data_IF_027476548061
#
_entry.id   IF_027476548061
#
_cell.length_a   1.000
_cell.length_b   1.000
_cell.length_c   1.000
_cell.angle_alpha   90.00
_cell.angle_beta   90.00
_cell.angle_gamma   90.00
#
_symmetry.space_group_name_H-M   'P 1'
#
loop_
_entity.id
_entity.type
_entity.pdbx_description
1 polymer ?
#
# COMPACT_ATOMS: atom_id res chain seq x y z
N UNK A 1 27.55 63.82 10.32
CA UNK A 1 27.78 61.60 10.07
C UNK A 1 26.34 62.34 9.08
N UNK A 2 26.13 62.26 7.95
CA UNK A 2 24.91 62.39 7.12
C UNK A 2 24.27 60.69 6.89
N UNK A 3 23.22 59.94 7.62
CA UNK A 3 22.96 59.03 7.31
C UNK A 3 21.67 59.27 6.04
N UNK A 4 21.99 58.21 5.29
CA UNK A 4 21.13 57.74 4.15
C UNK A 4 20.09 57.22 3.98
N UNK A 5 18.94 57.51 4.33
CA UNK A 5 18.02 56.21 4.61
C UNK A 5 16.62 56.78 3.27
N UNK A 6 16.01 55.44 2.81
CA UNK A 6 15.40 54.89 1.64
C UNK A 6 13.86 54.86 2.53
N UNK A 7 12.77 55.74 1.45
CA UNK A 7 11.86 55.23 2.27
C UNK A 7 10.87 54.55 1.34
N UNK A 8 10.26 53.01 1.80
CA UNK A 8 9.38 51.68 1.27
C UNK A 8 8.60 51.97 1.91
N UNK A 9 7.52 51.34 1.31
CA UNK A 9 6.12 51.16 1.02
C UNK A 9 6.02 49.94 2.62
N UNK A 10 5.06 50.30 3.57
CA UNK A 10 4.63 49.13 4.79
C UNK A 10 3.20 49.01 4.70
N UNK A 11 2.84 47.78 4.24
CA UNK A 11 1.84 46.92 4.43
C UNK A 11 1.05 47.21 5.74
N UNK A 12 1.84 47.44 7.01
CA UNK A 12 1.66 47.08 8.17
C UNK A 12 1.21 48.19 8.43
N UNK A 13 1.65 49.65 8.45
CA UNK A 13 1.22 50.50 8.90
C UNK A 13 0.21 51.77 7.45
N UNK A 14 0.62 50.71 6.54
CA UNK A 14 -0.37 51.70 5.23
C UNK A 14 0.16 52.83 4.35
N UNK A 15 1.56 52.68 4.66
CA UNK A 15 2.38 53.85 3.90
C UNK A 15 3.61 53.82 4.05
N UNK A 16 4.75 54.67 3.37
CA UNK A 16 5.80 54.78 3.18
C UNK A 16 6.72 54.84 4.51
N UNK A 17 7.52 54.47 5.14
CA UNK A 17 8.41 54.39 6.01
C UNK A 17 9.82 54.33 6.31
N UNK A 18 10.58 55.33 6.56
CA UNK A 18 11.89 56.02 6.23
C UNK A 18 13.07 54.16 6.91
N UNK A 19 13.61 53.44 6.01
CA UNK A 19 15.11 52.62 6.28
C UNK A 19 15.95 53.01 5.82
N UNK A 20 16.90 52.52 6.82
CA UNK A 20 18.24 52.71 6.65
C UNK A 20 19.21 51.99 5.41
N UNK A 21 19.78 52.34 4.61
CA UNK A 21 20.22 51.57 3.50
C UNK A 21 21.45 50.65 3.67
N UNK A 22 22.08 50.77 5.06
CA UNK A 22 23.17 50.67 5.23
C UNK A 22 23.40 48.49 5.84
N UNK A 23 22.00 47.71 5.62
CA UNK A 23 21.35 46.52 5.89
C UNK A 23 21.43 45.71 4.46
N UNK A 24 22.36 44.99 4.19
CA UNK A 24 22.51 43.83 3.51
C UNK A 24 21.57 42.81 3.86
N UNK A 25 20.84 42.07 2.92
CA UNK A 25 20.09 40.46 3.36
C UNK A 25 20.79 39.55 3.81
N UNK A 26 20.23 40.03 5.29
CA UNK A 26 20.27 38.37 5.44
C UNK A 26 19.13 37.27 4.96
N UNK A 27 19.71 36.37 4.57
CA UNK A 27 18.16 35.49 4.50
C UNK A 27 18.29 34.27 5.18
N UNK A 28 17.34 34.84 6.77
CA UNK A 28 17.06 33.83 7.38
C UNK A 28 16.04 32.86 6.70
N UNK A 29 16.32 31.68 6.24
CA UNK A 29 15.59 30.87 5.47
C UNK A 29 14.52 30.27 6.63
N UNK A 30 13.18 31.01 6.69
CA UNK A 30 12.07 30.67 7.63
C UNK A 30 12.10 29.16 7.72
N UNK A 31 12.37 28.34 8.58
CA UNK A 31 12.21 27.16 8.62
C UNK A 31 10.64 27.19 8.88
N UNK A 32 9.74 26.59 7.71
CA UNK A 32 8.54 25.87 7.71
C UNK A 32 8.52 24.78 8.48
N UNK A 33 7.53 25.74 10.23
CA UNK A 33 7.37 24.59 11.03
C UNK A 33 6.55 23.14 10.17
N UNK A 34 7.53 22.02 10.75
CA UNK A 34 7.02 21.08 9.96
C UNK A 34 5.87 20.48 10.86
N UNK A 35 4.68 20.69 10.55
CA UNK A 35 3.34 19.84 11.10
C UNK A 35 3.52 18.31 10.55
N UNK A 36 3.96 17.84 11.10
CA UNK A 36 4.41 16.18 11.08
C UNK A 36 2.44 15.51 11.05
N UNK A 37 1.87 16.35 9.83
CA UNK A 37 1.05 14.88 9.28
C UNK A 37 1.52 14.06 9.14
N UNK A 38 1.02 13.01 10.00
CA UNK A 38 1.94 11.76 9.79
C UNK A 38 0.82 10.60 9.12
N UNK A 39 1.53 9.90 8.44
CA UNK A 39 1.01 8.62 7.92
C UNK A 39 0.21 8.60 6.65
N UNK A 40 0.62 9.25 5.45
CA UNK A 40 -0.16 8.68 4.18
C UNK A 40 0.38 7.03 3.97
N UNK A 41 -0.38 6.17 3.70
CA UNK A 41 -0.05 5.55 3.20
C UNK A 41 -0.23 4.77 1.99
N UNK A 42 0.27 5.64 1.08
CA UNK A 42 0.01 5.30 -0.14
C UNK A 42 0.98 5.88 -0.69
N UNK A 43 2.33 5.37 -1.16
CA UNK A 43 3.85 5.05 -1.61
C UNK A 43 2.96 5.07 -3.53
N UNK A 44 2.91 5.88 -4.26
CA UNK A 44 3.01 6.33 -5.07
C UNK A 44 4.43 6.37 -5.49
N UNK A 45 5.66 5.09 -5.98
CA UNK A 45 6.71 5.88 -6.41
C UNK A 45 7.03 5.22 -8.04
N UNK A 46 6.61 5.91 -8.93
CA UNK A 46 7.32 6.02 -10.57
C UNK A 46 8.77 5.93 -10.49
N UNK A 47 9.17 5.25 -11.26
CA UNK A 47 10.66 5.00 -12.10
C UNK A 47 11.61 5.34 -11.34
N UNK A 48 12.11 4.49 -10.53
CA UNK A 48 13.72 3.79 -10.64
C UNK A 48 13.63 2.40 -10.80
N UNK A 49 14.70 1.98 -11.73
CA UNK A 49 15.11 0.78 -11.54
C UNK A 49 14.23 -0.66 -10.64
N UNK A 50 13.10 -1.12 -11.56
CA UNK A 50 12.13 -1.95 -10.68
C UNK A 50 13.17 -3.31 -11.01
N UNK A 51 13.68 -3.35 -9.45
CA UNK A 51 12.93 -4.83 -8.69
C UNK A 51 11.71 -4.25 -7.98
N UNK A 52 11.09 -5.31 -8.95
CA UNK A 52 9.39 -5.39 -8.14
C UNK A 52 9.19 -6.40 -7.00
N UNK A 53 9.15 -5.29 -5.84
CA UNK A 53 9.16 -5.45 -4.25
C UNK A 53 7.37 -5.74 -4.41
N UNK A 54 7.31 -7.31 -3.89
CA UNK A 54 5.88 -7.61 -3.71
C UNK A 54 5.31 -6.38 -2.48
N UNK A 55 6.07 -6.34 -1.35
CA UNK A 55 5.71 -5.18 -0.32
C UNK A 55 6.87 -4.77 0.22
N UNK A 56 6.91 -3.21 0.42
CA UNK A 56 7.82 -2.59 1.17
C UNK A 56 7.25 -1.81 2.14
N UNK A 57 7.71 -2.52 3.54
CA UNK A 57 6.65 -1.90 4.91
C UNK A 57 7.08 -0.88 5.27
N UNK A 58 6.96 0.35 5.79
CA UNK A 58 7.35 1.47 6.57
C UNK A 58 6.89 1.28 7.92
N UNK A 59 8.16 0.65 8.89
CA UNK A 59 7.98 0.38 10.13
C UNK A 59 8.57 1.21 10.92
N UNK A 60 8.55 2.59 10.82
CA UNK A 60 8.74 3.28 11.66
C UNK A 60 8.02 4.04 12.85
N UNK A 61 6.32 3.74 12.61
CA UNK A 61 5.11 3.64 13.51
C UNK A 61 4.90 2.37 13.68
N UNK A 62 4.53 1.32 12.42
CA UNK A 62 4.12 0.37 12.50
C UNK A 62 4.81 -0.66 12.61
N UNK A 63 3.80 -1.55 13.55
CA UNK A 63 4.77 -2.98 13.40
C UNK A 63 4.96 -3.69 12.29
N UNK A 64 6.07 -4.75 12.10
CA UNK A 64 6.39 -5.75 11.19
C UNK A 64 4.93 -6.44 11.18
N UNK A 65 4.52 -7.08 12.75
CA UNK A 65 3.49 -7.88 12.49
C UNK A 65 1.80 -7.58 12.05
N UNK A 66 1.87 -5.97 11.81
CA UNK A 66 0.41 -5.78 12.07
C UNK A 66 0.44 -5.46 10.26
N UNK A 67 1.57 -5.69 9.26
CA UNK A 67 1.37 -6.27 7.79
C UNK A 67 0.91 -7.37 7.67
N UNK A 68 1.91 -8.39 8.57
CA UNK A 68 1.50 -9.39 8.04
C UNK A 68 -0.24 -10.04 8.97
N UNK A 69 -0.17 -9.76 10.26
CA UNK A 69 -1.55 -9.73 10.70
C UNK A 69 -2.82 -9.25 9.61
N UNK A 70 -2.93 -8.41 8.96
CA UNK A 70 -3.24 -8.23 8.03
C UNK A 70 -3.83 -8.87 6.77
N UNK A 71 -2.38 -9.31 6.00
CA UNK A 71 -2.53 -10.28 5.13
C UNK A 71 -2.69 -11.38 5.60
N UNK A 72 -2.80 -12.26 6.55
CA UNK A 72 -3.00 -13.33 6.97
C UNK A 72 -4.72 -13.78 8.07
N UNK A 73 -5.18 -12.53 8.04
CA UNK A 73 -6.42 -12.56 8.70
C UNK A 73 -6.06 -12.58 10.05
N UNK A 74 -5.24 -11.99 10.74
CA UNK A 74 -4.98 -12.29 12.56
C UNK A 74 -5.04 -11.63 13.01
N UNK A 75 -4.78 -11.45 14.57
CA UNK A 75 -5.33 -10.62 15.55
C UNK A 75 -6.37 -9.33 15.48
N UNK A 76 -6.72 -8.07 15.26
CA UNK A 76 -7.74 -7.21 15.16
C UNK A 76 -8.52 -7.35 13.78
N UNK A 77 -7.20 -8.41 12.32
CA UNK A 77 -7.68 -7.82 11.23
C UNK A 77 -8.60 -9.34 10.71
N UNK A 78 -9.16 -9.64 11.75
CA UNK A 78 -10.24 -10.65 11.19
C UNK A 78 -11.35 -10.42 9.85
N UNK A 79 -11.53 -11.06 8.85
CA UNK A 79 -12.21 -10.46 8.02
C UNK A 79 -13.67 -10.57 8.38
N UNK A 80 -14.12 -9.45 7.59
CA UNK A 80 -15.44 -8.42 8.15
C UNK A 80 -15.35 -7.76 9.31
N UNK A 81 -14.30 -7.18 10.29
CA UNK A 81 -14.14 -6.71 11.21
C UNK A 81 -14.29 -4.58 10.59
N UNK A 82 -15.26 -4.36 11.48
CA UNK A 82 -15.12 -2.75 11.10
C UNK A 82 -14.81 -2.19 12.21
N UNK A 83 -13.75 -1.12 12.02
CA UNK A 83 -13.57 -0.14 12.92
C UNK A 83 -11.83 -0.59 14.12
N UNK A 84 -11.08 -1.07 12.56
CA UNK A 84 -9.98 -1.75 13.63
C UNK A 84 -8.89 0.02 13.89
N UNK A 85 -8.25 -0.67 14.86
CA UNK A 85 -7.40 0.12 15.70
C UNK A 85 -6.32 -0.12 16.13
N UNK A 86 -5.01 0.26 15.54
CA UNK A 86 -4.03 -0.04 15.48
C UNK A 86 -2.94 0.86 16.92
N UNK A 87 -2.46 0.01 17.84
CA UNK A 87 -1.30 1.28 18.44
C UNK A 87 0.19 1.56 17.98
N UNK A 88 0.31 2.15 17.39
CA UNK A 88 1.55 2.84 17.02
C UNK A 88 2.40 2.82 17.62
N UNK A 89 3.94 2.77 17.39
CA UNK A 89 4.69 2.46 18.01
C UNK A 89 5.29 3.97 18.86
N UNK A 90 4.80 4.95 18.60
CA UNK A 90 4.71 6.25 19.18
C UNK A 90 3.79 6.61 20.06
N UNK A 91 3.05 5.02 20.39
CA UNK A 91 1.69 5.54 21.34
C UNK A 91 0.23 6.11 21.19
N UNK A 92 0.68 6.22 19.69
CA UNK A 92 -1.04 7.09 19.33
C UNK A 92 -1.80 5.65 18.43
N UNK A 93 -2.97 5.85 17.96
CA UNK A 93 -3.51 4.84 17.60
C UNK A 93 -3.96 5.32 16.08
N UNK A 94 -3.78 4.57 14.96
CA UNK A 94 -3.92 4.07 13.57
C UNK A 94 -5.47 3.48 13.72
N UNK A 95 -6.18 4.67 13.02
CA UNK A 95 -7.67 3.72 12.39
C UNK A 95 -7.45 3.74 11.28
N UNK A 96 -7.77 2.43 10.96
CA UNK A 96 -8.07 1.45 9.86
C UNK A 96 -9.33 2.44 9.09
N UNK A 97 -9.30 2.23 7.53
CA UNK A 97 -10.05 2.74 6.71
C UNK A 97 -11.96 1.87 7.06
N UNK A 98 -12.43 2.83 7.42
CA UNK A 98 -13.97 2.60 7.52
C UNK A 98 -14.57 1.62 6.49
N UNK A 99 -14.25 0.45 6.21
CA UNK A 99 -14.23 -0.59 5.66
C UNK A 99 -14.00 -2.18 6.02
N UNK A 100 -15.18 -2.83 6.28
CA UNK A 100 -14.66 -4.11 6.10
C UNK A 100 -13.60 -5.06 6.00
N UNK A 101 -12.70 -5.34 6.71
CA UNK A 101 -11.44 -6.02 6.46
C UNK A 101 -11.62 -7.10 5.80
N UNK A 102 -10.95 -7.13 4.49
CA UNK A 102 -10.84 -8.28 2.97
C UNK A 102 -10.62 -9.82 3.80
N UNK A 103 -11.34 -10.67 3.30
CA UNK A 103 -10.69 -12.06 3.63
C UNK A 103 -9.54 -12.25 2.49
N UNK A 104 -8.38 -12.82 3.23
CA UNK A 104 -7.47 -13.12 2.26
C UNK A 104 -7.11 -14.39 1.75
N UNK A 105 -8.47 -15.38 2.49
CA UNK A 105 -8.35 -17.13 2.24
C UNK A 105 -8.24 -17.35 0.85
N UNK A 106 -8.43 -16.33 -0.31
CA UNK A 106 -8.40 -16.90 -1.60
C UNK A 106 -6.79 -16.56 -1.96
N UNK A 107 -5.91 -15.99 -1.25
CA UNK A 107 -4.49 -15.60 -2.10
C UNK A 107 -3.61 -16.86 -1.40
N UNK A 108 -2.90 -17.77 -2.29
CA UNK A 108 -2.33 -18.64 -2.04
C UNK A 108 -1.17 -19.00 -1.09
N UNK A 109 -0.80 -19.33 -0.54
CA UNK A 109 0.29 -19.55 0.52
C UNK A 109 1.51 -18.77 -0.11
N UNK A 110 2.07 -18.88 -1.14
CA UNK A 110 2.77 -18.32 -1.86
C UNK A 110 2.38 -16.88 -2.16
N UNK A 111 1.65 -16.04 -1.98
CA UNK A 111 1.02 -14.88 -2.59
C UNK A 111 0.89 -14.54 -4.05
N UNK A 112 1.39 -15.86 -4.91
CA UNK A 112 1.43 -15.51 -6.42
C UNK A 112 0.28 -15.55 -7.08
N UNK A 113 -0.91 -16.13 -6.44
CA UNK A 113 -1.82 -16.68 -7.42
C UNK A 113 -3.09 -16.40 -6.16
N UNK A 114 -4.27 -15.98 -7.18
CA UNK A 114 -6.12 -16.19 -5.96
C UNK A 114 -7.01 -17.18 -6.32
N UNK A 115 -7.22 -17.58 -5.64
CA UNK A 115 -8.12 -18.60 -5.98
C UNK A 115 -9.91 -17.48 -6.55
N UNK A 116 -10.34 -18.21 -7.56
CA UNK A 116 -11.54 -17.56 -8.22
C UNK A 116 -12.49 -18.73 -8.05
N UNK A 117 -12.58 -19.29 -6.98
CA UNK A 117 -13.77 -20.54 -6.98
C UNK A 117 -13.32 -21.99 -7.90
N UNK A 118 -13.81 -22.82 -6.92
CA UNK A 118 -13.77 -24.11 -7.70
C UNK A 118 -12.46 -24.57 -7.77
N UNK A 119 -12.01 -24.96 -9.41
CA UNK A 119 -10.59 -25.58 -9.61
C UNK A 119 -10.24 -24.21 -10.45
N UNK A 120 -10.32 -23.05 -10.42
CA UNK A 120 -9.72 -21.47 -10.84
C UNK A 120 -8.59 -21.05 -9.99
N UNK A 121 -7.70 -20.53 -10.44
CA UNK A 121 -7.03 -19.47 -9.90
C UNK A 121 -6.30 -18.44 -11.08
N UNK A 122 -6.50 -17.28 -10.65
CA UNK A 122 -5.51 -15.88 -11.67
C UNK A 122 -3.56 -15.45 -11.11
N UNK A 123 -3.35 -15.38 -11.73
CA UNK A 123 -2.18 -14.61 -11.47
C UNK A 123 -1.24 -13.86 -12.68
N UNK A 124 -0.37 -13.68 -12.72
CA UNK A 124 0.15 -12.47 -13.89
C UNK A 124 1.12 -13.62 -14.59
N UNK A 125 0.44 -13.12 -15.76
CA UNK A 125 1.67 -14.09 -17.09
C UNK A 125 3.17 -14.11 -17.47
N UNK A 126 3.47 -13.07 -16.85
CA UNK A 126 5.16 -13.14 -17.46
C UNK A 126 5.64 -14.13 -15.60
N UNK A 127 4.69 -14.51 -14.80
CA UNK A 127 5.38 -15.08 -13.64
C UNK A 127 5.87 -16.36 -14.38
N UNK A 128 5.13 -16.73 -15.81
CA UNK A 128 5.39 -18.01 -16.25
C UNK A 128 4.80 -19.70 -15.77
N UNK A 129 4.86 -20.24 -16.54
CA UNK A 129 4.42 -21.45 -15.65
C UNK A 129 5.18 -23.02 -14.98
N UNK A 130 6.19 -22.44 -15.21
CA UNK A 130 7.49 -23.17 -14.52
C UNK A 130 7.89 -23.02 -12.93
N UNK A 131 7.19 -21.32 -12.81
CA UNK A 131 8.09 -21.07 -11.40
C UNK A 131 7.23 -21.66 -10.29
N UNK A 132 7.55 -22.40 -9.36
CA UNK A 132 7.40 -22.66 -8.22
C UNK A 132 6.08 -22.60 -7.19
N UNK A 133 5.97 -21.05 -7.26
CA UNK A 133 4.48 -20.73 -7.24
C UNK A 133 3.38 -20.70 -7.69
N UNK A 134 3.67 -20.54 -9.28
CA UNK A 134 2.20 -21.29 -9.84
C UNK A 134 2.29 -22.81 -11.10
N UNK A 135 2.73 -23.33 -10.39
CA UNK A 135 3.16 -25.24 -11.05
C UNK A 135 2.35 -25.64 -9.79
N UNK A 136 2.93 -25.41 -8.91
CA UNK A 136 1.95 -26.14 -7.26
C UNK A 136 1.76 -24.90 -6.69
N UNK A 137 0.91 -24.71 -6.44
CA UNK A 137 0.06 -23.77 -5.79
C UNK A 137 -0.72 -24.77 -4.34
N UNK A 138 -0.57 -23.66 -3.47
CA UNK A 138 -1.03 -24.21 -1.99
C UNK A 138 -2.02 -23.34 -1.42
N UNK A 139 -3.63 -24.00 -0.92
CA UNK A 139 -3.90 -22.92 0.26
C UNK A 139 -3.48 -23.92 1.48
N UNK A 140 -3.06 -23.47 3.22
CA UNK A 140 -3.32 -24.01 3.55
C UNK A 140 -2.49 -25.35 3.44
N UNK A 141 -3.11 -26.24 4.10
CA UNK A 141 -2.01 -27.91 3.74
C UNK A 141 -2.35 -28.61 2.75
N UNK A 142 -2.93 -27.79 1.77
CA UNK A 142 -3.29 -29.04 0.08
C UNK A 142 -2.60 -28.16 -0.59
N UNK A 143 -2.03 -29.19 -1.80
CA UNK A 143 -1.29 -28.67 -3.47
C UNK A 143 -2.12 -29.00 -4.41
N UNK A 144 -2.20 -28.42 -4.94
CA UNK A 144 -2.90 -27.99 -6.43
C UNK A 144 -1.84 -27.75 -7.67
N UNK A 145 -1.74 -28.10 -8.40
CA UNK A 145 -1.14 -28.37 -9.88
C UNK A 145 -1.66 -27.99 -10.93
N UNK A 146 -1.27 -26.33 -11.52
CA UNK A 146 -1.69 -25.67 -12.90
C UNK A 146 -1.83 -26.95 -13.53
N UNK A 147 -2.68 -27.25 -14.41
CA UNK A 147 -3.01 -28.32 -15.78
C UNK A 147 -2.91 -27.73 -16.94
N UNK A 148 -3.55 -26.22 -17.22
CA UNK A 148 -4.15 -25.62 -17.87
C UNK A 148 -4.26 -24.08 -17.84
N UNK A 149 -3.96 -23.15 -18.54
CA UNK A 149 -3.86 -21.58 -18.25
C UNK A 149 -4.86 -21.10 -19.76
N UNK A 150 -5.40 -20.18 -19.83
CA UNK A 150 -5.75 -18.79 -20.70
C UNK A 150 -5.14 -17.50 -19.98
N UNK A 151 -4.25 -17.14 -21.05
CA UNK A 151 -3.67 -15.65 -21.00
C UNK A 151 -4.07 -14.34 -22.04
N UNK A 152 -4.07 -13.17 -21.24
CA UNK A 152 -4.65 -11.72 -22.27
C UNK A 152 -3.52 -11.04 -21.62
N UNK A 153 -2.82 -10.16 -22.42
CA UNK A 153 -1.64 -9.44 -21.70
C UNK A 153 -1.03 -10.14 -20.50
N UNK A 154 -0.84 -8.85 -19.73
CA UNK A 154 0.02 -9.59 -18.64
C UNK A 154 -0.99 -10.59 -17.06
N UNK A 155 -2.43 -10.89 -17.98
CA UNK A 155 -3.32 -11.82 -17.19
C UNK A 155 -3.47 -12.91 -17.64
N UNK A 156 -3.55 -13.95 -16.56
CA UNK A 156 -3.60 -15.18 -16.93
C UNK A 156 -4.45 -16.12 -15.72
N UNK A 157 -5.15 -16.84 -16.42
CA UNK A 157 -6.25 -17.94 -15.35
C UNK A 157 -5.87 -18.76 -15.90
N UNK A 158 -5.51 -20.16 -14.46
CA UNK A 158 -4.87 -21.11 -14.50
C UNK A 158 -6.20 -22.00 -14.13
N UNK A 159 -6.51 -22.91 -14.66
CA UNK A 159 -7.27 -24.37 -14.14
C UNK A 159 -6.29 -25.32 -13.42
N UNK A 160 -6.72 -25.70 -12.55
CA UNK A 160 -6.09 -26.75 -11.33
C UNK A 160 -6.67 -27.93 -11.53
N UNK A 161 -5.80 -29.02 -10.96
CA UNK A 161 -6.21 -30.76 -10.70
C UNK A 161 -6.75 -30.55 -10.17
N UNK A 162 -7.61 -30.43 -8.85
CA UNK A 162 -8.32 -30.15 -7.84
C UNK A 162 -9.10 -29.01 -7.66
N UNK A 163 -10.78 -29.10 -6.69
CA UNK A 163 -11.20 -28.14 -6.40
C UNK A 163 -10.19 -27.79 -5.32
N UNK A 164 -10.38 -26.71 -5.03
CA UNK A 164 -10.28 -25.49 -4.08
C UNK A 164 -11.19 -25.78 -3.29
N UNK A 165 -10.63 -25.96 -2.02
CA UNK A 165 -11.47 -26.50 -0.76
C UNK A 165 -11.01 -25.54 0.72
N UNK A 166 -10.65 -24.95 0.36
CA UNK A 166 -9.80 -23.52 1.68
C UNK A 166 -10.75 -22.73 1.56
N UNK A 167 -11.02 -22.31 0.56
CA UNK A 167 -11.56 -21.05 -0.03
C UNK A 167 -12.68 -20.87 -0.84
N UNK A 168 -13.90 -20.13 -0.90
CA UNK A 168 -14.37 -20.18 -2.04
C UNK A 168 -14.29 -19.08 -3.22
N UNK A 169 -13.11 -18.68 -3.13
CA UNK A 169 -12.16 -17.74 -3.86
C UNK A 169 -12.73 -16.57 -3.92
N UNK A 170 -12.58 -15.56 -5.20
CA UNK A 170 -12.99 -13.80 -5.28
C UNK A 170 -13.64 -14.36 -6.51
N UNK A 171 -15.16 -14.39 -6.30
CA UNK A 171 -16.17 -14.42 -7.44
C UNK A 171 -16.38 -13.46 -8.05
N UNK A 172 -16.09 -12.22 -7.78
CA UNK A 172 -16.59 -11.35 -8.38
C UNK A 172 -15.75 -10.23 -8.73
N UNK A 173 -15.34 -9.45 -9.56
CA UNK A 173 -14.54 -8.51 -10.11
C UNK A 173 -14.88 -7.04 -9.95
N UNK A 174 -13.79 -6.32 -9.87
CA UNK A 174 -13.85 -4.66 -10.30
C UNK A 174 -14.45 -5.03 -11.32
N UNK A 175 -15.22 -3.35 -12.01
CA UNK A 175 -15.40 -3.04 -13.31
C UNK A 175 -14.52 -2.25 -13.87
N UNK A 176 -14.14 -2.38 -14.87
CA UNK A 176 -13.16 -2.11 -15.20
C UNK A 176 -13.26 -0.84 -16.55
N UNK A 177 -14.61 -0.77 -16.91
CA UNK A 177 -15.35 -0.12 -18.15
C UNK A 177 -15.93 1.12 -17.69
N UNK A 178 -15.65 1.53 -16.03
CA UNK A 178 -16.28 2.49 -15.59
C UNK A 178 -15.81 3.75 -15.59
N UNK A 179 -16.20 4.86 -15.93
CA UNK A 179 -15.39 6.02 -15.75
C UNK A 179 -14.84 6.49 -14.11
N UNK A 180 -13.62 7.20 -14.28
CA UNK A 180 -13.00 7.83 -13.24
C UNK A 180 -14.22 7.81 -12.01
N UNK A 181 -15.14 8.87 -12.16
CA UNK A 181 -16.46 9.33 -11.90
C UNK A 181 -17.19 8.86 -11.02
N UNK A 182 -17.70 7.54 -12.00
CA UNK A 182 -18.53 6.12 -11.58
C UNK A 182 -17.80 5.47 -10.69
N UNK A 183 -16.69 4.98 -11.13
CA UNK A 183 -15.60 4.40 -10.03
C UNK A 183 -15.24 4.83 -8.93
N UNK A 184 -15.32 5.88 -8.86
CA UNK A 184 -15.25 6.87 -7.43
C UNK A 184 -16.81 6.66 -6.56
N UNK A 185 -17.58 7.23 -6.94
CA UNK A 185 -18.57 6.33 -6.15
C UNK A 185 -18.89 4.95 -5.98
N UNK A 186 -18.37 3.82 -7.33
CA UNK A 186 -18.95 2.49 -6.57
C UNK A 186 -17.75 1.91 -5.79
N UNK A 187 -16.51 2.64 -5.57
CA UNK A 187 -15.36 2.16 -5.12
C UNK A 187 -14.99 2.67 -4.12
N UNK A 188 -15.24 4.67 -4.17
CA UNK A 188 -14.68 5.40 -3.25
C UNK A 188 -15.24 5.37 -2.12
N UNK A 189 -14.26 5.61 -0.79
CA UNK A 189 -14.01 5.48 0.63
C UNK A 189 -13.78 6.83 1.28
N UNK A 190 -14.27 7.36 2.30
CA UNK A 190 -13.78 8.47 2.94
C UNK A 190 -12.39 7.80 3.80
N UNK A 191 -11.06 8.28 3.73
CA UNK A 191 -10.32 8.22 4.35
C UNK A 191 -9.37 9.57 4.60
N UNK A 192 -9.94 9.71 5.95
CA UNK A 192 -9.14 11.34 6.63
C UNK A 192 -9.59 12.54 5.88
N UNK A 193 -10.75 12.39 5.55
CA UNK A 193 -11.53 13.57 4.94
C UNK A 193 -11.41 13.59 3.31
N UNK A 194 -10.73 12.66 2.62
CA UNK A 194 -10.45 12.74 1.47
C UNK A 194 -11.36 11.41 0.95
N UNK A 195 -12.38 11.67 -0.14
CA UNK A 195 -12.73 10.73 -1.03
C UNK A 195 -11.78 10.17 -1.98
N UNK A 196 -11.05 9.27 -1.92
CA UNK A 196 -10.25 7.96 -2.67
C UNK A 196 -10.71 6.40 -2.66
N UNK A 197 -10.15 5.87 -3.87
CA UNK A 197 -10.64 4.44 -4.13
C UNK A 197 -9.33 4.15 -2.72
N UNK A 198 -9.43 3.27 -2.01
CA UNK A 198 -8.39 1.85 -1.34
C UNK A 198 -8.21 0.76 -1.86
N UNK A 199 -7.37 0.31 -2.17
CA UNK A 199 -7.59 -1.20 -2.17
C UNK A 199 -6.42 -1.99 -1.36
N UNK A 200 -6.49 -3.19 -1.28
CA UNK A 200 -5.68 -4.04 -0.68
C UNK A 200 -5.51 -5.27 -1.11
N UNK A 201 -3.96 -5.46 -1.09
CA UNK A 201 -3.61 -6.37 -1.64
C UNK A 201 -2.52 -7.53 -0.49
N UNK A 202 -2.73 -9.01 -0.50
CA UNK A 202 -1.53 -9.43 0.31
C UNK A 202 -0.31 -10.16 -0.89
N UNK A 203 0.93 -10.73 -0.22
CA UNK A 203 1.73 -11.23 -1.20
C UNK A 203 2.65 -11.84 -0.34
N UNK A 204 3.89 -12.85 -0.77
CA UNK A 204 4.68 -12.92 -0.18
C UNK A 204 6.29 -13.01 -1.33
N UNK A 205 6.13 -12.27 -2.21
CA UNK A 205 7.61 -11.79 -3.00
C UNK A 205 8.75 -11.20 -2.65
N UNK A 206 9.47 -10.66 -3.12
CA UNK A 206 10.46 -9.56 -2.20
C UNK A 206 10.38 -8.48 -1.65
N UNK A 207 9.68 -8.97 -0.36
CA UNK A 207 9.63 -7.87 0.99
C UNK A 207 11.13 -7.27 1.63
N UNK A 208 10.72 -5.96 1.85
CA UNK A 208 11.58 -5.42 2.56
C UNK A 208 10.97 -4.24 3.68
N UNK A 209 12.13 -4.12 4.50
CA UNK A 209 10.76 -3.42 5.66
C UNK A 209 11.82 -1.83 6.10
N UNK A 210 11.08 -0.63 5.34
CA UNK A 210 12.11 0.88 5.56
C UNK A 210 11.63 1.25 7.09
N UNK A 211 12.96 1.51 7.74
CA UNK A 211 13.15 2.00 9.04
C UNK A 211 14.45 3.33 8.43
N UNK A 212 13.64 4.15 9.37
CA UNK A 212 14.56 5.94 8.84
C UNK A 212 15.11 6.33 7.69
N UNK A 213 13.88 5.81 6.43
CA UNK A 213 14.91 6.36 4.84
C UNK A 213 15.59 4.77 4.39
N UNK A 214 15.92 3.77 5.76
CA UNK A 214 16.69 2.74 5.25
C UNK A 214 16.03 1.47 4.80
N UNK A 215 16.33 0.77 4.23
CA UNK A 215 15.79 -0.34 3.46
C UNK A 215 16.14 -1.42 4.05
N UNK A 216 15.66 -2.49 4.49
CA UNK A 216 16.22 -3.93 4.79
C UNK A 216 15.06 -5.30 4.14
N UNK A 217 15.97 -6.07 3.57
CA UNK A 217 15.71 -7.18 2.91
C UNK A 217 15.13 -8.29 3.96
N UNK A 218 14.56 -8.52 3.77
CA UNK A 218 13.77 -10.25 4.65
C UNK A 218 14.49 -11.85 4.04
N UNK A 219 15.25 -11.22 2.85
CA UNK A 219 15.99 -12.07 2.42
C UNK A 219 14.79 -13.73 1.74
N UNK A 220 13.88 -13.73 1.74
CA UNK A 220 13.03 -15.37 1.36
C UNK A 220 12.05 -14.02 1.03
N UNK A 221 11.70 -15.55 0.08
CA UNK A 221 10.72 -15.10 -1.07
C UNK A 221 9.52 -16.57 -1.56
N UNK A 222 8.19 -16.00 -1.20
CA UNK A 222 7.00 -16.87 -1.44
C UNK A 222 7.65 -17.79 -0.25
N UNK A 223 8.00 -17.21 0.91
CA UNK A 223 8.03 -17.53 2.57
C UNK A 223 6.09 -17.63 2.63
N UNK A 224 5.25 -18.34 3.28
CA UNK A 224 4.07 -18.37 3.43
C UNK A 224 4.07 -17.98 4.71
N UNK A 225 4.85 -17.69 5.57
CA UNK A 225 4.76 -17.06 7.17
C UNK A 225 5.15 -15.53 6.69
N UNK A 226 5.64 -15.22 5.84
CA UNK A 226 6.07 -13.78 5.15
C UNK A 226 5.24 -12.90 4.44
N UNK A 227 3.64 -14.00 4.44
CA UNK A 227 2.46 -13.22 3.52
C UNK A 227 2.22 -11.83 4.54
N UNK A 228 2.34 -10.71 3.46
CA UNK A 228 2.44 -9.74 3.86
C UNK A 228 0.62 -8.34 3.09
N UNK A 229 0.13 -7.39 3.86
CA UNK A 229 -0.29 -7.10 2.91
C UNK A 229 0.17 -5.32 2.65
N UNK A 230 -0.39 -4.78 1.61
CA UNK A 230 -0.65 -3.37 1.47
C UNK A 230 -1.89 -2.83 0.91
N UNK A 231 -1.64 -1.71 1.11
CA UNK A 231 -2.86 -0.74 0.12
C UNK A 231 -2.42 0.07 -0.10
N UNK A 232 -3.04 -0.03 -1.51
CA UNK A 232 -2.88 1.46 -2.66
C UNK A 232 -3.96 2.51 -2.73
#
# INVERSE_FOLDING_TARGET
>A
MNKIYSLKYSHITGGLVAVSELTRKVSVGTSRKKVILGIILSSIYGSYGETAFAAMLDINNIWTRDYLDLAQNRGEFRPGATNVQLMMKDGKIFHFPELPVPDFSAVSNKGATTSIGGAYSVTATHNGTQHHAITTQSWDQTAYKASNRVSSGDFSVHRLNKFVVETTGVTESADFSLSPEDAMKRYGVNYNGKEQIIGFRAGAGTTSTILNGKQYLFGQNYNPDLLSAKSF
#
